data_IF_025552109618
#
_entry.id   IF_025552109618
#
_cell.length_a   1.000
_cell.length_b   1.000
_cell.length_c   1.000
_cell.angle_alpha   90.00
_cell.angle_beta   90.00
_cell.angle_gamma   90.00
#
_symmetry.space_group_name_H-M   'P 1'
#
loop_
_entity.id
_entity.type
_entity.pdbx_description
1 polymer ?
#
# COMPACT_ATOMS: atom_id res chain seq x y z
N UNK A 1 8.90 -3.72 12.78
CA UNK A 1 10.34 -4.41 12.39
C UNK A 1 11.37 -3.72 11.39
N UNK A 2 12.43 -3.92 11.65
CA UNK A 2 13.32 -2.92 10.65
C UNK A 2 13.90 -3.70 9.50
N UNK A 3 13.88 -3.52 8.23
CA UNK A 3 14.23 -3.48 7.41
C UNK A 3 15.43 -3.31 6.31
N UNK A 4 16.06 -2.09 7.14
CA UNK A 4 17.58 -1.39 6.51
C UNK A 4 18.09 -0.86 7.71
N UNK A 5 19.40 -0.64 8.09
CA UNK A 5 20.19 0.24 8.91
C UNK A 5 21.01 1.44 7.52
N UNK A 6 21.71 2.37 8.09
CA UNK A 6 22.59 2.99 7.22
C UNK A 6 23.38 3.63 8.53
N UNK A 7 24.51 3.83 8.29
CA UNK A 7 25.93 3.82 8.86
C UNK A 7 26.65 4.96 8.64
N UNK A 8 26.43 6.14 9.11
CA UNK A 8 27.56 7.66 8.41
C UNK A 8 28.94 7.46 9.34
N UNK A 9 29.40 6.45 9.58
CA UNK A 9 31.19 6.37 9.56
C UNK A 9 32.02 6.72 8.40
N UNK A 10 33.33 6.90 9.21
CA UNK A 10 34.05 7.01 8.08
C UNK A 10 34.01 6.14 6.88
N UNK A 11 33.61 5.01 6.88
CA UNK A 11 33.20 3.82 5.72
C UNK A 11 31.83 3.48 5.73
N UNK A 12 31.22 4.51 4.70
CA UNK A 12 29.52 4.27 4.87
C UNK A 12 29.40 2.71 4.59
N UNK A 13 28.10 2.36 5.68
CA UNK A 13 27.20 1.00 5.08
C UNK A 13 26.23 1.07 5.08
N UNK A 14 25.42 0.09 4.31
CA UNK A 14 23.74 -0.03 4.24
C UNK A 14 23.63 -1.22 4.22
N UNK A 15 22.98 -1.92 5.63
CA UNK A 15 22.30 -3.43 5.77
C UNK A 15 21.05 -3.42 5.35
N UNK A 16 20.59 -4.69 4.77
CA UNK A 16 19.20 -4.71 4.54
C UNK A 16 18.52 -5.64 4.98
N UNK A 17 17.68 -6.23 5.70
CA UNK A 17 17.37 -7.05 6.99
C UNK A 17 15.99 -7.45 6.20
N UNK A 18 16.09 -9.15 5.33
CA UNK A 18 14.77 -9.48 5.17
C UNK A 18 13.36 -9.65 5.65
N UNK A 19 12.41 -8.98 4.75
CA UNK A 19 10.88 -8.92 5.83
C UNK A 19 10.19 -9.91 4.75
N UNK A 20 9.34 -10.71 5.26
CA UNK A 20 7.74 -11.42 4.22
C UNK A 20 7.11 -10.50 3.80
N UNK A 21 7.28 -9.27 4.43
CA UNK A 21 5.98 -8.82 3.63
C UNK A 21 7.02 -7.57 2.34
N UNK A 22 8.38 -7.46 2.65
CA UNK A 22 9.46 -6.58 1.70
C UNK A 22 10.68 -7.83 1.34
N UNK A 23 10.46 -8.56 0.47
CA UNK A 23 10.83 -9.18 0.30
C UNK A 23 12.47 -8.67 -0.64
N UNK A 24 12.38 -7.95 -1.37
CA UNK A 24 13.43 -6.77 -2.45
C UNK A 24 13.39 -5.58 -2.09
N UNK A 25 14.70 -5.17 -1.11
CA UNK A 25 14.68 -4.02 -0.67
C UNK A 25 16.42 -3.67 -1.46
N UNK A 26 16.47 -2.55 -1.76
CA UNK A 26 17.57 -1.96 -2.48
C UNK A 26 17.99 -0.52 -2.24
N UNK A 27 19.57 -0.32 -2.39
CA UNK A 27 19.58 0.97 -1.93
C UNK A 27 19.14 1.82 -3.01
N UNK A 28 18.65 3.38 -2.58
CA UNK A 28 18.20 3.93 -3.54
C UNK A 28 19.32 4.56 -4.13
N UNK A 29 18.68 6.10 -4.96
CA UNK A 29 19.95 6.90 -5.24
C UNK A 29 20.58 7.90 -4.73
N UNK A 30 19.61 8.10 -3.88
CA UNK A 30 19.29 9.11 -2.97
C UNK A 30 21.08 9.12 -2.07
N UNK A 31 21.93 8.08 -1.82
CA UNK A 31 22.89 8.14 -0.62
C UNK A 31 22.22 7.52 0.11
N UNK A 32 22.50 7.68 1.44
CA UNK A 32 22.65 6.76 2.52
C UNK A 32 21.43 7.28 3.38
N UNK A 33 20.50 6.07 3.42
CA UNK A 33 19.34 6.69 3.72
C UNK A 33 18.15 6.69 2.88
N UNK A 34 18.48 6.16 1.51
CA UNK A 34 17.47 6.26 0.39
C UNK A 34 17.45 4.62 0.07
N UNK A 35 15.79 4.23 0.07
CA UNK A 35 16.36 2.48 -0.21
C UNK A 35 15.16 2.56 -1.33
N UNK A 36 15.11 1.42 -1.71
CA UNK A 36 14.06 1.24 -2.88
C UNK A 36 13.37 0.51 -2.33
N UNK A 37 12.25 0.18 -2.38
CA UNK A 37 11.10 -1.47 -2.34
C UNK A 37 11.05 -1.81 -3.61
N UNK A 38 10.98 -2.60 -3.66
CA UNK A 38 10.86 -3.76 -5.37
C UNK A 38 9.35 -4.50 -5.19
N UNK A 39 8.64 -4.63 -6.41
CA UNK A 39 7.82 -5.73 -6.40
C UNK A 39 6.71 -5.57 -5.08
N UNK A 40 6.38 -4.54 -4.30
CA UNK A 40 5.38 -4.73 -3.48
C UNK A 40 4.44 -5.35 -3.67
N UNK A 41 3.75 -5.95 -2.24
CA UNK A 41 2.40 -6.41 -2.25
C UNK A 41 1.49 -5.41 -1.38
N UNK A 42 0.07 -5.70 -1.60
CA UNK A 42 -0.85 -4.85 -0.40
C UNK A 42 -0.36 -5.33 1.00
N UNK A 43 0.12 -6.09 1.40
CA UNK A 43 0.41 -6.76 2.74
C UNK A 43 1.86 -5.66 3.25
N UNK A 44 2.35 -5.02 2.64
CA UNK A 44 2.96 -4.20 2.37
C UNK A 44 3.19 -2.48 3.43
N UNK A 45 1.21 -2.39 3.00
CA UNK A 45 0.70 -1.24 3.55
C UNK A 45 1.14 -1.02 4.97
N UNK A 46 1.65 -0.30 5.64
CA UNK A 46 1.63 0.47 7.04
C UNK A 46 2.51 1.65 7.10
N UNK A 47 2.75 1.71 8.36
CA UNK A 47 3.44 2.79 8.96
C UNK A 47 5.01 2.66 8.86
N UNK A 48 5.50 3.25 7.95
CA UNK A 48 7.32 3.24 7.39
C UNK A 48 7.82 4.51 8.83
N UNK A 49 8.88 3.94 9.61
CA UNK A 49 9.23 5.19 10.25
C UNK A 49 11.14 5.18 9.82
N UNK A 50 11.52 5.97 9.57
CA UNK A 50 12.71 6.39 9.81
C UNK A 50 13.16 6.98 10.92
N UNK A 51 14.17 6.25 11.28
CA UNK A 51 14.78 6.30 12.73
C UNK A 51 16.72 6.96 12.67
N UNK A 52 16.67 7.59 13.43
CA UNK A 52 18.29 8.18 13.02
C UNK A 52 18.78 8.74 14.54
N UNK A 53 19.80 7.95 15.04
CA UNK A 53 20.87 7.80 16.10
C UNK A 53 21.86 8.25 16.16
N UNK A 54 22.61 9.14 16.66
CA UNK A 54 23.50 9.49 17.14
C UNK A 54 24.41 8.78 18.15
N UNK A 55 25.63 8.23 18.20
CA UNK A 55 26.25 7.62 18.90
C UNK A 55 27.23 9.23 20.14
N UNK A 56 27.85 8.33 20.80
CA UNK A 56 28.38 9.29 21.75
C UNK A 56 29.05 10.65 21.01
N UNK A 57 29.10 11.84 21.80
CA UNK A 57 28.69 12.15 22.78
C UNK A 57 26.75 12.47 23.23
N UNK A 58 26.23 12.57 22.06
CA UNK A 58 25.13 13.24 21.79
C UNK A 58 24.02 12.46 22.34
N UNK A 59 24.23 11.06 21.84
CA UNK A 59 23.05 9.71 22.19
C UNK A 59 21.60 10.40 21.13
N UNK A 60 21.79 11.84 20.47
CA UNK A 60 20.68 12.29 20.33
C UNK A 60 19.58 10.92 19.44
N UNK A 61 18.21 11.19 19.64
CA UNK A 61 17.39 10.04 18.73
C UNK A 61 15.97 11.04 18.17
N UNK A 62 16.36 10.86 16.86
CA UNK A 62 15.21 11.46 15.95
C UNK A 62 14.39 10.33 15.04
N UNK A 63 13.09 10.41 15.09
CA UNK A 63 12.12 9.88 14.22
C UNK A 63 11.52 10.11 13.38
N UNK A 64 10.76 9.91 12.58
CA UNK A 64 9.94 10.27 11.80
C UNK A 64 8.65 9.42 11.10
N UNK A 65 7.94 9.22 10.77
CA UNK A 65 6.55 8.15 10.51
C UNK A 65 6.19 8.76 9.42
N UNK A 66 5.40 7.84 7.89
CA UNK A 66 4.82 8.07 7.35
C UNK A 66 3.85 6.49 6.99
N UNK A 67 2.21 7.23 6.52
CA UNK A 67 1.80 5.78 5.74
C UNK A 67 2.39 5.51 4.67
N UNK A 68 2.57 4.57 4.13
CA UNK A 68 2.91 4.04 3.22
C UNK A 68 1.75 2.82 2.48
N UNK A 69 0.87 3.59 1.77
CA UNK A 69 -0.30 2.34 0.88
C UNK A 69 0.14 2.21 -0.26
N UNK A 70 0.21 0.77 -0.71
CA UNK A 70 0.14 -0.37 -1.50
C UNK A 70 -1.47 -0.42 -2.37
N UNK A 71 -1.61 0.28 -3.72
CA UNK A 71 -2.60 0.24 -4.30
C UNK A 71 -2.49 -0.80 -5.54
N UNK A 72 -4.13 -2.04 -5.07
CA UNK A 72 -4.03 -3.13 -5.91
C UNK A 72 -5.46 -2.67 -6.89
N UNK A 73 -5.24 -1.75 -7.78
CA UNK A 73 -6.25 -1.43 -8.81
C UNK A 73 -7.31 -2.67 -9.75
N UNK A 74 -8.58 -2.21 -9.97
CA UNK A 74 -9.24 -3.64 -10.01
C UNK A 74 -8.54 -3.99 -10.96
N UNK A 75 -8.71 -5.13 -11.55
CA UNK A 75 -8.21 -5.62 -12.90
C UNK A 75 -9.46 -5.53 -14.05
N UNK A 76 -10.92 -5.21 -13.34
CA UNK A 76 -12.29 -5.31 -14.31
C UNK A 76 -13.00 -4.23 -13.68
N UNK A 77 -13.80 -3.84 -14.73
CA UNK A 77 -15.17 -3.38 -14.50
C UNK A 77 -15.76 -3.81 -13.59
N UNK A 78 -16.88 -2.98 -12.38
CA UNK A 78 -17.43 -3.70 -11.88
C UNK A 78 -18.62 -4.88 -12.44
N UNK A 79 -18.27 -5.71 -11.71
CA UNK A 79 -19.46 -7.02 -12.38
C UNK A 79 -20.93 -6.49 -11.82
N UNK A 80 -21.61 -7.21 -12.90
CA UNK A 80 -23.19 -6.78 -12.58
C UNK A 80 -23.82 -8.30 -12.19
N UNK A 81 -24.80 -8.89 -11.66
CA UNK A 81 -25.32 -9.86 -11.38
C UNK A 81 -26.35 -9.89 -10.71
N UNK A 82 -27.62 -10.88 -10.88
CA UNK A 82 -28.82 -11.29 -10.06
C UNK A 82 -29.74 -10.20 -10.99
N UNK A 83 -29.84 -9.45 -12.29
CA UNK A 83 -30.37 -8.75 -13.06
C UNK A 83 -31.40 -9.89 -13.43
N UNK A 84 -32.75 -9.48 -14.08
CA UNK A 84 -33.20 -10.22 -14.87
C UNK A 84 -33.39 -9.56 -16.34
N UNK A 85 -34.00 -10.10 -17.48
CA UNK A 85 -34.10 -9.51 -18.74
C UNK A 85 -35.70 -8.27 -18.77
N UNK A 86 -36.42 -8.55 -18.05
CA UNK A 86 -37.90 -8.06 -17.82
C UNK A 86 -38.19 -8.44 -16.07
N UNK A 87 -38.81 -7.11 -15.82
CA UNK A 87 -39.46 -7.14 -14.45
C UNK A 87 -41.05 -6.41 -14.76
N UNK A 88 -41.69 -6.79 -13.74
CA UNK A 88 -43.02 -6.21 -13.99
C UNK A 88 -43.30 -4.97 -13.19
N UNK A 89 -44.12 -4.14 -13.15
CA UNK A 89 -44.48 -2.98 -12.39
C UNK A 89 -44.22 -3.35 -11.03
N UNK A 90 -44.16 -2.69 -10.39
CA UNK A 90 -44.10 -3.15 -8.59
C UNK A 90 -43.43 -4.20 -8.12
N UNK A 91 -42.33 -4.95 -9.32
CA UNK A 91 -41.70 -5.92 -8.68
C UNK A 91 -40.27 -5.61 -8.16
N UNK A 92 -39.89 -6.36 -6.96
CA UNK A 92 -37.87 -5.62 -6.18
C UNK A 92 -36.87 -6.31 -7.47
N UNK A 93 -36.17 -4.79 -7.54
CA UNK A 93 -35.09 -5.34 -8.49
C UNK A 93 -33.70 -5.51 -7.80
N UNK A 94 -32.99 -6.52 -7.46
CA UNK A 94 -32.32 -6.99 -6.48
C UNK A 94 -31.31 -7.32 -7.91
N UNK A 95 -29.77 -6.32 -7.13
CA UNK A 95 -28.92 -6.30 -8.28
C UNK A 95 -27.41 -6.34 -7.48
N UNK A 96 -26.59 -7.46 -7.74
CA UNK A 96 -25.53 -7.69 -7.10
C UNK A 96 -24.58 -7.40 -7.82
N UNK A 97 -23.53 -5.75 -7.53
CA UNK A 97 -22.47 -5.29 -7.94
C UNK A 97 -21.37 -6.01 -7.10
N UNK A 98 -19.84 -6.76 -8.42
CA UNK A 98 -18.90 -7.41 -7.46
C UNK A 98 -17.67 -6.40 -8.16
N UNK A 99 -17.22 -6.11 -6.94
CA UNK A 99 -15.31 -5.65 -7.44
C UNK A 99 -14.23 -6.99 -7.00
N UNK A 100 -13.74 -6.97 -8.37
CA UNK A 100 -12.27 -8.29 -7.76
C UNK A 100 -11.08 -7.36 -7.39
N UNK A 101 -10.41 -8.20 -6.34
CA UNK A 101 -9.26 -8.08 -6.04
C UNK A 101 -9.34 -6.11 -5.79
N UNK A 102 -9.22 -5.28 -4.78
CA UNK A 102 -8.73 -4.04 -4.83
C UNK A 102 -8.65 -3.55 -3.36
N UNK A 103 -7.83 -2.77 -3.30
CA UNK A 103 -6.90 -2.30 -2.37
C UNK A 103 -6.86 -0.71 -2.32
N UNK A 104 -7.04 0.84 -1.27
CA UNK A 104 -7.75 -0.01 -0.42
C UNK A 104 -9.55 0.14 -0.97
N UNK A 105 -10.40 -0.96 -0.02
CA UNK A 105 -11.97 -0.84 -0.11
C UNK A 105 -12.75 0.26 -1.18
N UNK A 106 -12.92 -0.04 -2.01
CA UNK A 106 -13.46 0.57 -3.39
C UNK A 106 -14.99 1.64 -2.54
N UNK A 107 -15.37 2.42 -2.83
CA UNK A 107 -16.27 2.92 -3.13
C UNK A 107 -17.42 2.71 -4.12
N UNK A 108 -18.74 2.07 -4.16
CA UNK A 108 -19.44 1.57 -4.84
C UNK A 108 -20.49 2.36 -5.13
N UNK A 109 -21.03 3.08 -6.14
CA UNK A 109 -22.00 4.12 -6.60
C UNK A 109 -22.88 3.60 -7.20
N UNK A 110 -23.75 3.48 -7.00
CA UNK A 110 -24.94 3.26 -8.01
C UNK A 110 -25.60 3.90 -9.35
N UNK A 111 -26.00 4.40 -10.16
CA UNK A 111 -26.45 5.09 -11.39
C UNK A 111 -27.72 4.30 -11.96
N UNK A 112 -29.47 4.80 -12.31
CA UNK A 112 -29.88 4.62 -12.99
C UNK A 112 -30.33 5.53 -13.95
N UNK A 113 -30.07 5.41 -15.00
CA UNK A 113 -30.28 6.46 -16.17
C UNK A 113 -29.88 7.68 -15.86
N UNK A 114 -28.53 7.41 -15.42
CA UNK A 114 -27.40 8.36 -15.24
C UNK A 114 -27.72 8.85 -13.93
N UNK A 115 -28.57 8.84 -13.25
CA UNK A 115 -28.72 9.61 -11.93
C UNK A 115 -28.64 8.66 -10.66
N UNK A 116 -27.79 9.25 -9.49
CA UNK A 116 -27.76 8.28 -8.42
C UNK A 116 -28.88 8.22 -7.52
#
# INVERSE_FOLDING_TARGET
EQFYRAAHTHQPSLHIFPLDTLPNVKSGAGGLGSVVLVNVDVRATGNYTCEAVADFPSFAHHSKSSLFTVLAEPATRPILSGYKHWYYPGELLSINCTILRTHPKPKIVWFFNDRQ
#
